data_IF_896007692034
#
_entry.id   IF_896007692034
#
_cell.length_a   1.000
_cell.length_b   1.000
_cell.length_c   1.000
_cell.angle_alpha   90.00
_cell.angle_beta   90.00
_cell.angle_gamma   90.00
#
_symmetry.space_group_name_H-M   'P 1'
#
loop_
_entity.id
_entity.type
_entity.pdbx_description
1 polymer ?
#
# COMPACT_ATOMS: atom_id res chain seq x y z
N UNK A 1 12.53 -33.98 -36.56
CA UNK A 1 12.47 -33.51 -35.14
C UNK A 1 12.74 -34.79 -34.05
N UNK A 2 14.13 -34.39 -33.33
CA UNK A 2 15.13 -35.44 -32.80
C UNK A 2 15.92 -34.58 -32.55
N UNK A 3 16.15 -33.10 -32.48
CA UNK A 3 16.83 -32.41 -31.86
C UNK A 3 16.47 -31.52 -30.46
N UNK A 4 15.26 -31.72 -30.01
CA UNK A 4 14.23 -31.13 -29.59
C UNK A 4 14.65 -31.85 -27.47
N UNK A 5 14.67 -33.22 -27.89
CA UNK A 5 14.37 -33.78 -26.93
C UNK A 5 16.11 -34.02 -25.68
N UNK A 6 17.33 -33.73 -26.67
CA UNK A 6 18.59 -33.56 -25.94
C UNK A 6 19.28 -32.30 -25.18
N UNK A 7 18.24 -30.98 -25.50
CA UNK A 7 18.33 -30.04 -24.86
C UNK A 7 17.45 -29.54 -23.96
N UNK A 8 16.83 -30.30 -22.81
CA UNK A 8 15.54 -30.34 -21.91
C UNK A 8 16.15 -30.80 -20.77
N UNK A 9 17.41 -31.71 -21.11
CA UNK A 9 17.73 -32.28 -19.42
C UNK A 9 19.11 -31.53 -18.61
N UNK A 10 19.90 -30.76 -19.59
CA UNK A 10 20.64 -29.90 -18.56
C UNK A 10 20.09 -28.09 -18.48
N UNK A 11 19.40 -27.82 -18.73
CA UNK A 11 18.38 -26.26 -18.22
C UNK A 11 18.17 -26.49 -17.60
N UNK A 12 17.09 -27.32 -16.36
CA UNK A 12 16.29 -27.54 -15.15
C UNK A 12 16.93 -26.93 -13.62
N UNK A 13 18.67 -27.07 -13.95
CA UNK A 13 19.50 -26.52 -12.60
C UNK A 13 19.37 -25.09 -12.28
N UNK A 14 19.70 -24.26 -13.33
CA UNK A 14 20.15 -22.99 -13.25
C UNK A 14 18.68 -22.17 -13.24
N UNK A 15 16.95 -22.71 -13.22
CA UNK A 15 16.34 -21.71 -12.96
C UNK A 15 15.51 -21.59 -11.71
N UNK A 16 16.35 -22.63 -10.63
CA UNK A 16 16.07 -22.57 -9.20
C UNK A 16 16.65 -21.10 -8.36
N UNK A 17 17.51 -19.84 -9.14
CA UNK A 17 17.99 -19.06 -8.36
C UNK A 17 16.70 -17.86 -8.88
N UNK A 18 15.49 -17.35 -8.37
CA UNK A 18 14.54 -16.67 -8.02
C UNK A 18 15.33 -15.42 -8.64
N UNK A 19 14.94 -14.77 -9.77
CA UNK A 19 14.77 -13.69 -10.47
C UNK A 19 13.63 -13.32 -10.26
N UNK A 20 12.97 -12.33 -9.18
CA UNK A 20 11.60 -11.51 -8.50
C UNK A 20 11.77 -11.23 -9.91
N UNK A 21 10.52 -11.30 -10.95
CA UNK A 21 9.31 -11.24 -11.68
C UNK A 21 8.78 -9.88 -10.82
N UNK A 22 9.68 -8.66 -10.69
CA UNK A 22 9.01 -7.01 -10.08
C UNK A 22 7.93 -6.64 -11.47
N UNK A 23 6.82 -6.80 -11.58
CA UNK A 23 5.95 -6.23 -12.41
C UNK A 23 6.11 -5.09 -12.64
N UNK A 24 6.16 -4.78 -13.53
CA UNK A 24 6.34 -2.98 -13.99
C UNK A 24 4.89 -2.49 -13.75
N UNK A 25 4.14 -1.81 -12.84
CA UNK A 25 3.07 -2.05 -12.78
C UNK A 25 2.68 -0.18 -13.20
N UNK A 26 1.71 -0.27 -14.10
CA UNK A 26 2.02 1.48 -14.57
C UNK A 26 1.81 2.26 -13.07
N UNK A 27 1.59 3.75 -13.72
CA UNK A 27 1.33 4.46 -12.79
C UNK A 27 0.11 4.68 -11.27
N UNK A 28 0.84 4.24 -10.32
CA UNK A 28 -0.07 3.46 -9.43
C UNK A 28 -1.73 4.67 -8.88
N UNK A 29 -2.30 3.65 -9.24
CA UNK A 29 -3.46 4.02 -8.48
C UNK A 29 -3.45 3.42 -7.08
N UNK A 30 -3.31 4.51 -5.98
CA UNK A 30 -2.96 3.67 -4.70
C UNK A 30 -3.87 3.06 -4.00
N UNK A 31 -3.49 1.89 -3.70
CA UNK A 31 -4.19 0.66 -3.53
C UNK A 31 -3.74 1.15 -1.43
N UNK A 32 -4.93 1.14 -1.31
CA UNK A 32 -5.23 1.88 -0.15
C UNK A 32 -4.44 0.45 1.52
N UNK A 33 -4.73 -0.87 0.53
CA UNK A 33 -4.22 -1.96 1.43
C UNK A 33 -2.71 -2.00 0.95
N UNK A 34 -1.52 -1.44 0.50
CA UNK A 34 -0.39 -1.42 0.21
C UNK A 34 0.41 -1.60 1.93
N UNK A 35 1.02 -2.94 1.89
CA UNK A 35 2.44 -3.06 2.71
C UNK A 35 3.15 -1.76 3.37
N UNK A 36 3.53 -0.69 2.44
CA UNK A 36 4.12 0.29 2.67
C UNK A 36 3.48 0.99 3.10
N UNK A 37 2.24 1.85 2.52
CA UNK A 37 0.88 2.31 3.63
C UNK A 37 1.10 2.26 4.33
N UNK A 38 0.75 0.76 4.61
CA UNK A 38 0.51 0.43 6.85
C UNK A 38 1.79 0.79 7.35
N UNK A 39 2.94 0.55 6.66
CA UNK A 39 4.21 0.26 7.68
C UNK A 39 4.83 1.38 7.89
N UNK A 40 4.31 3.24 6.88
CA UNK A 40 4.53 4.46 7.23
C UNK A 40 3.51 4.74 8.19
N UNK A 41 2.51 4.06 8.19
CA UNK A 41 1.26 5.13 8.61
C UNK A 41 1.45 4.45 10.29
N UNK A 42 1.42 3.36 10.32
CA UNK A 42 1.94 2.68 11.61
C UNK A 42 3.31 3.09 12.62
N UNK A 43 4.25 3.98 11.93
CA UNK A 43 5.55 4.50 12.45
C UNK A 43 5.26 5.79 12.35
N UNK A 44 4.23 6.97 12.34
CA UNK A 44 4.54 7.92 11.90
C UNK A 44 3.97 8.37 13.71
N UNK A 45 4.54 9.32 14.20
CA UNK A 45 4.37 10.32 15.37
C UNK A 45 3.79 10.60 15.23
N UNK A 46 2.18 10.55 16.36
CA UNK A 46 0.99 10.99 16.01
C UNK A 46 1.07 11.16 17.89
N UNK A 47 0.20 12.18 18.37
CA UNK A 47 -0.39 11.99 19.40
C UNK A 47 -1.91 10.81 19.59
N UNK A 48 -1.66 9.96 20.70
CA UNK A 48 -2.91 8.82 21.04
C UNK A 48 -3.90 9.86 21.71
N UNK A 49 -4.72 10.92 20.90
CA UNK A 49 -5.73 11.60 21.76
C UNK A 49 -6.99 11.30 20.20
N UNK A 50 -8.23 11.09 20.90
CA UNK A 50 -9.43 10.99 19.99
C UNK A 50 -10.18 11.77 20.04
N UNK A 51 -10.40 12.97 18.88
CA UNK A 51 -10.71 13.75 18.61
C UNK A 51 -11.01 13.24 16.71
N UNK A 52 -12.00 12.96 16.28
CA UNK A 52 -12.17 12.26 14.99
C UNK A 52 -11.94 13.24 13.99
N UNK A 53 -12.02 12.98 12.60
CA UNK A 53 -12.31 13.81 11.59
C UNK A 53 -12.49 12.93 10.59
N UNK A 54 -13.83 13.45 9.60
CA UNK A 54 -13.99 12.88 8.29
C UNK A 54 -12.70 12.98 7.32
N UNK A 55 -12.60 11.83 6.52
CA UNK A 55 -11.70 12.15 5.28
C UNK A 55 -12.30 12.25 4.03
N UNK A 56 -11.90 13.03 3.18
CA UNK A 56 -12.31 12.74 1.37
C UNK A 56 -13.06 11.34 0.88
N UNK A 57 -11.98 10.58 1.93
CA UNK A 57 -11.76 9.42 1.52
C UNK A 57 -13.14 8.22 2.17
N UNK A 58 -13.68 9.09 3.07
CA UNK A 58 -14.89 8.33 4.05
C UNK A 58 -14.88 8.13 5.01
N UNK A 59 -13.06 7.52 5.75
CA UNK A 59 -12.68 6.98 6.77
C UNK A 59 -12.09 8.37 7.96
N UNK A 60 -13.03 7.55 9.09
CA UNK A 60 -12.48 8.67 9.98
C UNK A 60 -11.30 8.00 10.62
N UNK A 61 -10.60 9.24 10.92
CA UNK A 61 -9.35 9.38 11.52
C UNK A 61 -9.41 9.83 12.82
N UNK A 62 -8.54 8.89 13.75
CA UNK A 62 -8.61 9.24 15.44
C UNK A 62 -8.40 10.71 15.82
N UNK A 63 -7.40 11.48 15.07
CA UNK A 63 -7.53 12.60 15.00
C UNK A 63 -6.89 13.01 13.86
N UNK A 64 -6.66 14.35 13.79
CA UNK A 64 -6.08 15.34 12.69
C UNK A 64 -5.01 15.17 11.96
N UNK A 65 -3.81 14.18 13.25
CA UNK A 65 -2.80 14.20 12.90
C UNK A 65 -2.04 12.70 12.33
N UNK A 66 -3.22 11.87 12.58
CA UNK A 66 -3.54 10.94 11.95
C UNK A 66 -3.97 10.73 10.63
N UNK A 67 -5.03 12.01 10.33
CA UNK A 67 -5.35 11.95 8.92
C UNK A 67 -3.79 12.20 8.06
N UNK A 68 -3.19 13.31 8.38
CA UNK A 68 -1.63 13.91 8.07
C UNK A 68 -0.77 12.90 7.62
N UNK A 69 -0.76 12.18 8.98
CA UNK A 69 0.06 10.46 8.39
C UNK A 69 -0.53 10.07 7.27
N UNK A 70 -1.76 9.90 6.99
CA UNK A 70 -2.28 9.25 6.09
C UNK A 70 -1.81 10.05 4.49
N UNK A 71 -1.67 11.14 4.66
CA UNK A 71 -0.88 12.28 3.65
C UNK A 71 0.58 12.00 3.22
N UNK A 72 1.20 11.98 4.26
CA UNK A 72 2.51 11.71 4.15
C UNK A 72 3.14 10.44 3.51
N UNK A 73 2.08 9.36 4.05
CA UNK A 73 2.19 8.06 3.14
C UNK A 73 1.76 7.67 1.81
N UNK A 74 1.30 8.80 1.62
CA UNK A 74 0.83 9.12 0.06
C UNK A 74 -0.73 9.03 0.10
N UNK A 75 -1.07 8.66 1.25
CA UNK A 75 -2.38 9.24 0.79
C UNK A 75 -2.86 10.19 0.07
N UNK A 76 -4.03 10.39 -0.77
CA UNK A 76 -4.72 11.71 -1.35
C UNK A 76 -6.09 11.91 -0.51
N UNK A 77 -5.92 12.32 0.48
CA UNK A 77 -6.72 12.86 1.52
C UNK A 77 -6.99 14.08 1.82
N UNK A 78 -8.28 14.94 1.87
CA UNK A 78 -8.66 15.85 3.09
C UNK A 78 -9.32 15.41 3.81
N UNK A 79 -9.13 16.66 4.67
CA UNK A 79 -10.19 16.53 6.47
C UNK A 79 -11.57 17.52 5.30
N UNK A 80 -12.65 16.83 5.95
CA UNK A 80 -13.97 17.03 5.12
C UNK A 80 -14.80 17.88 6.11
N UNK A 81 -14.65 17.38 7.58
CA UNK A 81 -15.35 17.65 8.68
C UNK A 81 -14.82 17.17 9.97
N UNK A 82 -14.89 18.06 10.85
CA UNK A 82 -14.80 17.74 12.49
C UNK A 82 -15.86 16.52 12.83
N UNK A 83 -15.75 15.92 13.84
CA UNK A 83 -16.63 14.32 13.60
C UNK A 83 -16.14 13.18 12.92
N UNK A 84 -16.75 11.89 13.28
CA UNK A 84 -16.43 10.80 12.48
C UNK A 84 -17.24 10.95 11.44
N UNK A 85 -17.11 10.04 10.03
CA UNK A 85 -17.67 9.95 8.92
C UNK A 85 -19.57 9.50 8.68
N UNK A 86 -19.26 8.79 9.73
CA UNK A 86 -20.89 8.21 10.14
C UNK A 86 -21.73 9.57 10.06
N UNK A 87 -21.89 10.57 11.28
CA UNK A 87 -22.44 11.32 12.32
C UNK A 87 -22.99 11.76 11.00
N UNK A 88 -23.40 11.77 9.96
CA UNK A 88 -24.07 12.49 8.62
C UNK A 88 -24.90 14.10 9.02
#
# INVERSE_FOLDING_TARGET
>A
MAYFKLISLLAIIAVFHITSAQETQPPQTVDVTSATFRSCFRSCPTINNYNPVCGSDGVTYDNIQKLQCAQRCGQNVQSVRIGSCSLS
#
